data_IF_434491021004
#
_entry.id   IF_434491021004
#
_cell.length_a   1.000
_cell.length_b   1.000
_cell.length_c   1.000
_cell.angle_alpha   90.00
_cell.angle_beta   90.00
_cell.angle_gamma   90.00
#
_symmetry.space_group_name_H-M   'P 1'
#
loop_
_entity.id
_entity.type
_entity.pdbx_description
1 polymer ?
#
# COMPACT_ATOMS: atom_id res chain seq x y z
N UNK A 1 10.94 2.39 7.12
CA UNK A 1 12.47 1.33 6.44
C UNK A 1 12.30 0.47 7.14
N UNK A 2 12.78 0.49 8.77
CA UNK A 2 13.37 -0.93 9.95
C UNK A 2 11.88 -2.23 9.55
N UNK A 3 10.85 -1.94 9.19
CA UNK A 3 9.80 -3.23 8.88
C UNK A 3 10.30 -4.06 7.91
N UNK A 4 10.77 -3.18 6.57
CA UNK A 4 10.92 -3.75 5.40
C UNK A 4 12.30 -4.48 5.27
N UNK A 5 13.09 -3.98 6.20
CA UNK A 5 14.27 -4.78 6.16
C UNK A 5 14.00 -5.78 7.11
N UNK A 6 13.44 -6.30 8.09
CA UNK A 6 12.96 -7.16 8.51
C UNK A 6 11.95 -8.56 7.82
N UNK A 7 11.26 -7.82 6.95
CA UNK A 7 10.19 -8.63 5.78
C UNK A 7 11.35 -9.31 5.12
N UNK A 8 12.64 -8.42 4.97
CA UNK A 8 13.39 -9.15 3.55
C UNK A 8 14.15 -10.33 4.53
N UNK A 9 14.72 -9.94 5.20
CA UNK A 9 15.60 -10.71 6.08
C UNK A 9 14.84 -12.09 6.86
N UNK A 10 13.82 -11.82 6.99
CA UNK A 10 12.74 -13.11 7.79
C UNK A 10 12.39 -13.91 6.11
N UNK A 11 12.26 -13.02 5.30
CA UNK A 11 12.18 -13.64 3.58
C UNK A 11 13.37 -14.51 3.48
N UNK A 12 14.51 -14.25 3.41
CA UNK A 12 15.87 -14.48 3.63
C UNK A 12 15.81 -15.97 4.07
N UNK A 13 15.58 -15.70 5.34
CA UNK A 13 15.66 -16.52 6.25
C UNK A 13 14.83 -18.27 6.07
N UNK A 14 13.89 -17.99 5.51
CA UNK A 14 12.78 -18.78 5.33
C UNK A 14 13.37 -19.85 4.33
N UNK A 15 14.22 -19.54 3.49
CA UNK A 15 14.88 -20.55 2.87
C UNK A 15 15.88 -21.61 3.41
N UNK A 16 15.50 -23.11 3.18
CA UNK A 16 15.66 -23.87 3.37
C UNK A 16 17.43 -24.08 3.39
N UNK A 17 18.45 -24.47 4.35
CA UNK A 17 19.73 -24.32 4.34
C UNK A 17 19.93 -25.92 3.17
N UNK A 18 19.51 -26.93 3.38
CA UNK A 18 19.83 -27.56 2.50
C UNK A 18 19.96 -27.40 0.82
N UNK A 19 18.63 -26.53 0.81
CA UNK A 19 18.62 -26.30 -0.85
C UNK A 19 19.97 -25.60 -1.12
N UNK A 20 20.77 -24.60 -0.08
CA UNK A 20 21.67 -23.79 -0.18
C UNK A 20 23.42 -24.98 0.04
N UNK A 21 23.20 -25.73 0.92
CA UNK A 21 23.94 -27.27 0.76
C UNK A 21 24.26 -28.07 -0.32
N UNK A 22 22.84 -28.18 -1.33
CA UNK A 22 22.74 -29.16 -2.29
C UNK A 22 23.18 -28.23 -3.41
N UNK A 23 23.16 -26.88 -3.41
CA UNK A 23 24.00 -25.79 -4.40
C UNK A 23 25.13 -25.88 -4.72
N UNK A 24 25.75 -25.95 -3.38
CA UNK A 24 27.13 -25.87 -2.91
C UNK A 24 27.50 -27.70 -3.63
N UNK A 25 27.00 -28.53 -3.25
CA UNK A 25 27.41 -30.06 -3.63
C UNK A 25 27.38 -30.29 -4.98
N UNK A 26 26.91 -29.36 -5.72
CA UNK A 26 26.59 -28.73 -7.33
C UNK A 26 27.30 -27.73 -8.06
N UNK A 27 27.97 -27.70 -7.13
CA UNK A 27 29.31 -26.81 -8.05
C UNK A 27 28.57 -25.12 -8.28
N UNK A 28 27.60 -24.76 -7.67
CA UNK A 28 27.64 -23.30 -8.20
C UNK A 28 27.52 -22.25 -7.66
N UNK A 29 27.86 -21.83 -8.08
CA UNK A 29 28.64 -19.89 -8.00
C UNK A 29 27.61 -19.43 -6.85
N UNK A 30 28.78 -18.65 -5.99
CA UNK A 30 27.38 -17.81 -4.95
C UNK A 30 26.23 -16.74 -5.66
N UNK A 31 26.63 -16.23 -6.71
CA UNK A 31 25.97 -15.74 -7.34
C UNK A 31 24.22 -16.61 -7.99
N UNK A 32 25.11 -17.71 -8.72
CA UNK A 32 23.70 -18.17 -9.44
C UNK A 32 22.85 -18.87 -8.57
N UNK A 33 23.43 -19.46 -7.55
CA UNK A 33 22.75 -20.05 -6.54
C UNK A 33 21.83 -18.63 -5.41
N UNK A 34 21.77 -17.43 -5.29
CA UNK A 34 20.95 -16.68 -5.09
C UNK A 34 20.06 -16.22 -5.58
N UNK A 35 20.64 -16.06 -6.99
CA UNK A 35 19.65 -15.43 -8.16
C UNK A 35 18.70 -16.72 -8.97
N UNK A 36 18.79 -17.54 -8.80
CA UNK A 36 18.42 -18.74 -9.07
C UNK A 36 17.69 -19.68 -8.11
N UNK A 37 17.95 -19.54 -7.01
CA UNK A 37 17.69 -20.77 -6.12
C UNK A 37 16.52 -19.63 -4.71
N UNK A 38 17.89 -18.77 -4.39
CA UNK A 38 17.10 -17.90 -3.08
C UNK A 38 16.18 -17.03 -3.11
N UNK A 39 16.37 -16.15 -4.00
CA UNK A 39 15.90 -15.41 -4.44
C UNK A 39 14.32 -15.32 -4.51
N UNK A 40 14.23 -16.38 -5.49
CA UNK A 40 12.51 -16.50 -6.36
C UNK A 40 12.01 -17.59 -5.04
N UNK A 41 12.52 -18.27 -3.87
CA UNK A 41 11.79 -18.81 -2.64
C UNK A 41 11.78 -17.57 -1.71
N UNK A 42 12.37 -16.70 -1.25
CA UNK A 42 12.40 -15.87 -0.18
C UNK A 42 11.57 -14.67 -0.83
N UNK A 43 11.27 -14.79 -2.06
CA UNK A 43 10.39 -13.80 -2.51
C UNK A 43 8.73 -14.06 -2.20
N UNK A 44 8.73 -15.14 -2.99
CA UNK A 44 7.11 -15.97 -2.22
C UNK A 44 6.80 -15.59 -0.48
N UNK A 45 7.74 -15.49 0.15
CA UNK A 45 7.71 -15.28 1.41
C UNK A 45 6.93 -13.29 1.75
N UNK A 46 8.34 -12.70 0.71
CA UNK A 46 8.45 -11.17 1.23
C UNK A 46 7.53 -10.57 0.66
N UNK A 47 6.72 -10.85 -0.73
CA UNK A 47 5.45 -10.41 -1.26
C UNK A 47 4.33 -9.81 -0.59
N UNK A 48 3.46 -11.13 0.07
CA UNK A 48 2.33 -10.81 0.81
C UNK A 48 2.56 -10.25 1.51
N UNK A 49 3.78 -10.06 2.70
CA UNK A 49 3.93 -8.73 3.80
C UNK A 49 4.36 -7.61 3.25
N UNK A 50 4.72 -7.44 1.86
CA UNK A 50 5.49 -5.89 1.36
C UNK A 50 3.85 -5.88 0.48
N UNK A 51 2.96 -6.74 0.16
CA UNK A 51 1.80 -5.62 0.05
C UNK A 51 1.18 -5.52 0.90
N UNK A 52 1.12 -6.09 2.30
CA UNK A 52 0.44 -5.37 2.95
C UNK A 52 0.73 -4.44 3.82
N UNK A 53 2.46 -3.87 3.54
CA UNK A 53 2.61 -2.54 4.22
C UNK A 53 2.74 -1.38 3.05
N UNK A 54 1.99 -2.01 1.82
CA UNK A 54 1.67 -0.82 0.75
C UNK A 54 0.30 -0.57 0.88
N UNK A 55 -0.35 -1.24 1.34
CA UNK A 55 -1.67 -1.30 1.55
C UNK A 55 -2.01 -0.29 2.71
N UNK A 56 -0.94 -0.61 3.30
CA UNK A 56 -1.03 0.38 4.85
C UNK A 56 -0.73 1.83 4.64
N UNK A 57 0.72 1.83 4.27
CA UNK A 57 1.27 3.36 3.70
C UNK A 57 0.28 3.62 3.02
N UNK A 58 -0.64 3.05 1.70
CA UNK A 58 -1.37 3.64 1.29
C UNK A 58 -2.90 4.47 1.89
N UNK A 59 -3.52 4.01 2.57
CA UNK A 59 -4.07 4.00 3.78
C UNK A 59 -3.62 5.06 4.52
N UNK A 60 -2.43 4.85 5.37
CA UNK A 60 -2.02 6.45 6.11
C UNK A 60 -1.57 7.55 4.78
N UNK A 61 -1.01 7.46 4.05
CA UNK A 61 -1.05 8.52 2.74
C UNK A 61 -2.70 8.93 2.45
N UNK A 62 -4.04 8.14 2.20
CA UNK A 62 -4.78 8.24 2.13
C UNK A 62 -5.29 9.28 3.37
N UNK A 63 -5.50 8.91 4.84
CA UNK A 63 -5.49 9.47 5.69
C UNK A 63 -5.41 11.21 6.05
N UNK A 64 -3.97 11.16 5.53
CA UNK A 64 -3.04 12.72 5.48
C UNK A 64 -3.57 13.39 4.09
N UNK A 65 -3.98 12.73 2.72
CA UNK A 65 -4.16 13.82 1.66
C UNK A 65 -5.79 14.04 1.96
N UNK A 66 -6.63 13.08 2.83
CA UNK A 66 -7.78 13.45 3.42
C UNK A 66 -7.92 15.20 4.15
N UNK A 67 -6.89 14.72 5.13
CA UNK A 67 -6.77 16.11 6.10
C UNK A 67 -6.11 17.05 5.32
N UNK A 68 -5.27 16.81 4.17
CA UNK A 68 -4.85 17.89 3.25
C UNK A 68 -6.07 18.51 2.74
N UNK A 69 -6.76 17.61 1.49
CA UNK A 69 -7.77 17.82 1.34
C UNK A 69 -8.76 18.38 2.09
N UNK A 70 -8.69 18.42 3.41
CA UNK A 70 -9.92 19.07 4.60
C UNK A 70 -9.04 20.43 4.81
N UNK A 71 -7.92 20.38 4.68
CA UNK A 71 -6.62 21.68 4.85
C UNK A 71 -7.07 22.98 3.36
N UNK A 72 -7.51 22.13 2.06
CA UNK A 72 -7.60 22.52 1.48
C UNK A 72 -9.28 23.07 1.23
N UNK A 73 -9.87 22.25 1.59
CA UNK A 73 -11.35 22.55 2.00
C UNK A 73 -11.19 24.14 3.13
N UNK A 74 -10.26 24.17 4.38
CA UNK A 74 -10.67 25.11 5.14
C UNK A 74 -9.94 26.43 3.89
N UNK A 75 -8.94 26.46 3.06
CA UNK A 75 -8.15 27.28 2.28
C UNK A 75 -9.77 27.70 1.12
N UNK A 76 -10.35 27.39 0.82
CA UNK A 76 -11.49 26.93 0.08
C UNK A 76 -12.98 27.73 1.00
N UNK A 77 -12.81 27.44 2.51
CA UNK A 77 -13.50 28.40 3.21
C UNK A 77 -13.12 29.33 3.80
N UNK A 78 -11.75 29.91 3.12
CA UNK A 78 -11.25 30.93 3.85
C UNK A 78 -11.63 32.14 2.52
N UNK A 79 -11.92 31.44 1.24
CA UNK A 79 -13.05 32.28 -0.15
C UNK A 79 -14.25 32.16 -0.07
N UNK A 80 -15.19 31.04 1.01
CA UNK A 80 -16.45 30.90 1.14
C UNK A 80 -16.77 32.08 1.80
N UNK A 81 -15.81 32.73 2.60
CA UNK A 81 -16.31 34.03 4.17
C UNK A 81 -16.86 34.89 2.85
N UNK A 82 -16.02 35.53 1.45
CA UNK A 82 -16.42 36.57 0.70
C UNK A 82 -17.54 36.16 0.05
N UNK A 83 -18.55 35.24 -0.40
CA UNK A 83 -19.98 35.22 -0.97
C UNK A 83 -21.02 34.78 -0.63
N UNK A 84 -21.52 34.26 0.55
CA UNK A 84 -22.79 34.01 1.07
C UNK A 84 -23.56 33.18 0.54
N UNK A 85 -23.01 31.93 -0.08
CA UNK A 85 -24.04 30.94 -0.43
C UNK A 85 -23.71 29.82 0.43
N UNK A 86 -24.61 29.93 1.04
CA UNK A 86 -24.52 28.44 2.10
C UNK A 86 -25.47 27.19 1.59
N UNK A 87 -26.35 27.05 0.28
CA UNK A 87 -27.12 26.55 -0.15
C UNK A 87 -26.47 25.32 -1.30
N UNK A 88 -25.76 26.03 -2.21
CA UNK A 88 -25.08 25.06 -3.21
C UNK A 88 -24.00 24.08 -2.90
N UNK A 89 -23.08 24.69 -1.75
CA UNK A 89 -21.87 23.98 -1.07
C UNK A 89 -22.31 22.36 -0.34
N UNK A 90 -23.42 23.04 0.03
CA UNK A 90 -24.33 21.58 1.15
C UNK A 90 -24.87 20.49 0.05
N UNK A 91 -25.56 21.15 -0.81
CA UNK A 91 -25.43 20.00 -2.25
C UNK A 91 -24.66 19.40 -3.01
N UNK A 92 -23.52 20.47 -3.60
CA UNK A 92 -22.42 19.39 -3.93
C UNK A 92 -21.82 18.32 -3.01
N UNK A 93 -21.24 18.68 -2.08
CA UNK A 93 -21.07 18.13 -0.80
C UNK A 93 -21.78 16.49 -0.64
N UNK A 94 -23.49 16.66 -0.63
CA UNK A 94 -24.41 15.38 -0.73
C UNK A 94 -24.04 14.35 -2.22
N UNK A 95 -24.06 15.30 -3.17
CA UNK A 95 -23.75 14.72 -4.09
C UNK A 95 -22.41 14.20 -4.45
N UNK A 96 -21.26 14.60 -4.01
CA UNK A 96 -20.42 13.70 -4.29
C UNK A 96 -20.42 12.62 -3.18
N UNK A 97 -20.52 12.60 -1.61
CA UNK A 97 -20.85 11.60 -0.62
C UNK A 97 -21.90 10.49 -1.63
N UNK A 98 -22.81 10.57 -2.13
CA UNK A 98 -23.48 9.97 -2.20
C UNK A 98 -22.92 9.02 -3.32
N UNK A 99 -22.16 9.85 -3.94
CA UNK A 99 -21.14 8.78 -5.51
C UNK A 99 -20.11 8.56 -4.63
N UNK A 100 -19.43 8.53 -4.07
CA UNK A 100 -18.29 7.83 -3.27
C UNK A 100 -19.13 6.91 -2.86
N UNK A 101 -19.85 6.71 -2.10
CA UNK A 101 -20.65 5.56 -1.23
C UNK A 101 -20.74 4.76 -2.42
N UNK A 102 -21.63 5.35 -3.23
CA UNK A 102 -22.63 4.09 -4.35
C UNK A 102 -21.42 3.31 -5.08
N UNK A 103 -20.77 3.93 -5.24
CA UNK A 103 -19.51 3.34 -6.32
C UNK A 103 -18.62 2.13 -5.44
N UNK A 104 -18.09 2.80 -4.37
CA UNK A 104 -17.89 1.65 -3.39
C UNK A 104 -18.58 0.78 -2.99
N UNK A 105 -19.98 1.00 -2.70
CA UNK A 105 -20.70 -0.12 -2.31
C UNK A 105 -21.12 -1.25 -3.50
N UNK A 106 -21.04 -0.69 -4.73
CA UNK A 106 -20.91 -1.79 -6.14
C UNK A 106 -19.72 -2.39 -6.07
N UNK A 107 -18.47 -1.71 -6.09
CA UNK A 107 -17.49 -2.29 -6.01
C UNK A 107 -17.38 -3.49 -5.03
N UNK A 108 -17.80 -3.29 -3.65
CA UNK A 108 -17.75 -4.54 -2.51
C UNK A 108 -19.19 -5.26 -2.99
N UNK A 109 -19.73 -5.32 -4.04
CA UNK A 109 -20.53 -5.95 -4.40
C UNK A 109 -19.94 -7.50 -5.35
N UNK A 110 -19.16 -6.89 -6.12
CA UNK A 110 -18.25 -7.30 -7.40
C UNK A 110 -17.23 -8.50 -6.57
N UNK A 111 -16.78 -7.98 -5.80
CA UNK A 111 -15.49 -8.72 -4.67
C UNK A 111 -16.45 -10.05 -3.90
#
# INVERSE_FOLDING_TARGET
AAYAAEVVRGGLLSVDRGQIEAAQSLGLSPWRRLRRIVLPQAMRAIVPPAGNMLIGALKGTSIVSVIAVQDLLYSVQLVYHRTYQVIPLLLVATIWYALVTTVLSVGQHYV
#
